data_IF_040999126206
#
_entry.id   IF_040999126206
#
_cell.length_a   1.000
_cell.length_b   1.000
_cell.length_c   1.000
_cell.angle_alpha   90.00
_cell.angle_beta   90.00
_cell.angle_gamma   90.00
#
_symmetry.space_group_name_H-M   'P 1'
#
loop_
_entity.id
_entity.type
_entity.pdbx_description
1 polymer ?
#
# COMPACT_ATOMS: atom_id res chain seq x y z
N UNK A 1 -11.20 -45.35 24.55
CA UNK A 1 -9.57 -43.92 24.79
C UNK A 1 -10.45 -43.39 23.76
N UNK A 2 -11.51 -42.42 23.70
CA UNK A 2 -12.00 -41.04 22.72
C UNK A 2 -12.33 -40.33 22.96
N UNK A 3 -13.13 -40.01 24.15
CA UNK A 3 -13.98 -38.77 24.52
C UNK A 3 -12.93 -37.73 24.61
N UNK A 4 -11.99 -37.50 25.40
CA UNK A 4 -10.75 -36.85 25.60
C UNK A 4 -10.63 -35.93 24.46
N UNK A 5 -10.11 -36.73 23.65
CA UNK A 5 -9.16 -36.44 22.30
C UNK A 5 -10.11 -35.93 21.30
N UNK A 6 -11.87 -36.27 21.14
CA UNK A 6 -12.60 -35.75 20.43
C UNK A 6 -13.04 -34.50 21.05
N UNK A 7 -12.94 -34.20 22.79
CA UNK A 7 -13.18 -32.93 23.01
C UNK A 7 -12.07 -31.70 23.04
N UNK A 8 -11.16 -32.09 22.95
CA UNK A 8 -9.65 -31.56 22.82
C UNK A 8 -10.06 -30.59 21.25
N UNK A 9 -9.84 -31.99 20.20
CA UNK A 9 -10.38 -31.52 18.95
C UNK A 9 -11.66 -30.45 18.81
N UNK A 10 -12.43 -30.67 19.39
CA UNK A 10 -13.80 -29.87 19.30
C UNK A 10 -13.46 -28.66 19.34
N UNK A 11 -12.93 -28.39 20.76
CA UNK A 11 -12.00 -27.17 21.38
C UNK A 11 -11.64 -26.58 20.70
N UNK A 12 -10.33 -27.21 19.64
CA UNK A 12 -9.83 -26.82 18.91
C UNK A 12 -10.17 -26.13 17.34
N UNK A 13 -11.64 -26.84 17.00
CA UNK A 13 -12.33 -26.47 16.04
C UNK A 13 -13.10 -25.37 16.43
N UNK A 14 -13.88 -25.53 17.27
CA UNK A 14 -14.19 -23.91 18.13
C UNK A 14 -13.75 -22.96 17.51
N UNK A 15 -12.31 -23.38 18.11
CA UNK A 15 -11.68 -22.03 18.99
C UNK A 15 -11.09 -21.45 17.56
N UNK A 16 -10.93 -22.23 15.94
CA UNK A 16 -10.38 -22.15 14.48
C UNK A 16 -11.54 -21.46 14.07
N UNK A 17 -12.55 -21.90 14.22
CA UNK A 17 -13.89 -21.06 13.83
C UNK A 17 -13.79 -20.06 14.57
N UNK A 18 -13.60 -19.54 15.96
CA UNK A 18 -13.98 -18.39 16.42
C UNK A 18 -12.43 -17.22 15.91
N UNK A 19 -11.63 -17.90 16.00
CA UNK A 19 -10.01 -17.12 15.02
C UNK A 19 -10.59 -17.09 13.26
N UNK A 20 -11.45 -17.39 12.82
CA UNK A 20 -11.99 -17.01 11.48
C UNK A 20 -13.09 -16.62 11.60
N UNK A 21 -14.10 -15.98 12.59
CA UNK A 21 -15.28 -15.35 12.73
C UNK A 21 -14.61 -14.04 13.35
N UNK A 22 -13.47 -14.02 14.59
CA UNK A 22 -13.09 -12.82 14.64
C UNK A 22 -11.91 -12.48 13.64
N UNK A 23 -12.92 -12.28 12.47
CA UNK A 23 -12.02 -11.05 11.50
C UNK A 23 -12.09 -10.21 12.42
N UNK A 24 -10.98 -9.02 11.64
CA UNK A 24 -10.73 -7.31 12.12
C UNK A 24 -9.78 -7.15 13.26
N UNK A 25 -9.03 -7.05 13.00
CA UNK A 25 -7.97 -5.64 12.81
C UNK A 25 -8.76 -4.62 12.02
N UNK A 26 -9.25 -3.71 12.92
CA UNK A 26 -10.14 -2.74 12.58
C UNK A 26 -8.64 -1.74 11.62
N UNK A 27 -8.28 -1.86 10.83
CA UNK A 27 -7.23 -0.35 10.01
C UNK A 27 -7.94 0.78 9.86
N UNK A 28 -7.04 1.71 10.79
CA UNK A 28 -7.96 2.98 10.88
C UNK A 28 -8.13 3.53 9.37
N UNK A 29 -9.12 4.09 9.11
CA UNK A 29 -9.88 5.10 7.93
C UNK A 29 -9.35 5.98 8.07
N UNK A 30 -8.60 6.38 8.72
CA UNK A 30 -7.64 7.67 9.09
C UNK A 30 -6.30 7.55 8.26
N UNK A 31 -5.61 6.17 8.29
CA UNK A 31 -4.98 6.10 7.96
C UNK A 31 -4.42 6.11 6.33
N UNK A 32 -5.72 5.44 5.82
CA UNK A 32 -5.99 5.36 4.18
C UNK A 32 -6.33 7.13 3.59
N UNK A 33 -6.79 8.23 4.46
CA UNK A 33 -6.86 9.31 3.85
C UNK A 33 -5.24 10.01 4.10
N UNK A 34 -4.90 9.87 5.37
CA UNK A 34 -3.10 10.52 5.90
C UNK A 34 -2.05 9.87 4.30
N UNK A 35 -2.50 8.49 3.75
CA UNK A 35 -1.52 7.66 3.23
C UNK A 35 -1.88 8.54 1.59
N UNK A 36 -2.95 8.62 1.48
CA UNK A 36 -3.20 9.57 0.26
C UNK A 36 -3.03 10.73 0.13
N UNK A 37 -2.88 11.50 1.25
CA UNK A 37 -2.43 13.15 1.27
C UNK A 37 -1.14 13.03 1.39
N UNK A 38 -0.12 12.28 1.73
CA UNK A 38 1.11 12.04 1.82
C UNK A 38 1.62 11.71 0.30
N UNK A 39 0.84 10.99 -0.36
CA UNK A 39 1.06 9.97 -2.15
C UNK A 39 0.70 11.99 -2.66
N UNK A 40 0.07 12.23 -2.50
CA UNK A 40 -0.88 13.22 -3.42
C UNK A 40 0.60 14.72 -3.12
N UNK A 41 1.12 14.69 -1.82
CA UNK A 41 2.41 15.91 -1.76
C UNK A 41 3.70 15.39 -2.24
N UNK A 42 3.78 13.79 -2.07
CA UNK A 42 4.64 12.99 -2.77
C UNK A 42 4.87 13.16 -4.32
N UNK A 43 4.03 13.45 -5.34
CA UNK A 43 3.33 13.44 -6.23
C UNK A 43 3.40 15.15 -6.87
N UNK A 44 3.02 15.49 -5.90
CA UNK A 44 3.53 17.11 -6.43
C UNK A 44 4.99 17.50 -6.26
N UNK A 45 5.94 17.49 -5.23
CA UNK A 45 7.48 17.15 -5.38
C UNK A 45 7.71 16.58 -6.05
N UNK A 46 7.29 15.36 -6.59
CA UNK A 46 7.96 14.46 -7.72
C UNK A 46 7.64 15.11 -9.25
N UNK A 47 6.76 15.99 -9.87
CA UNK A 47 6.51 16.56 -10.38
C UNK A 47 7.25 18.32 -10.65
N UNK A 48 7.57 18.74 -9.51
CA UNK A 48 8.33 19.73 -9.64
C UNK A 48 9.69 19.49 -10.00
N UNK A 49 10.22 18.08 -9.47
CA UNK A 49 11.84 17.74 -10.16
C UNK A 49 11.88 17.19 -11.38
N UNK A 50 10.47 16.45 -12.10
CA UNK A 50 10.70 16.51 -13.47
C UNK A 50 10.38 18.01 -14.20
N UNK A 51 10.07 18.82 -13.17
CA UNK A 51 9.92 20.15 -14.06
C UNK A 51 11.41 20.74 -14.26
N UNK A 52 12.04 20.82 -13.07
CA UNK A 52 13.25 21.29 -13.00
C UNK A 52 13.99 20.78 -14.25
N UNK A 53 14.08 19.20 -13.98
CA UNK A 53 14.60 18.78 -15.33
C UNK A 53 14.49 19.12 -16.25
N UNK A 54 13.34 19.42 -16.78
CA UNK A 54 12.95 19.73 -17.91
C UNK A 54 13.65 21.24 -18.53
N UNK A 55 13.44 21.66 -17.49
CA UNK A 55 13.87 23.03 -17.56
C UNK A 55 15.13 23.40 -17.17
N UNK A 56 15.89 22.39 -17.62
CA UNK A 56 17.76 22.45 -17.08
C UNK A 56 17.80 23.56 -15.43
N UNK A 57 17.15 23.35 -14.52
CA UNK A 57 17.31 23.51 -13.07
C UNK A 57 17.79 23.13 -12.50
N UNK A 58 19.40 23.23 -11.97
CA UNK A 58 19.71 22.32 -10.89
C UNK A 58 20.07 21.02 -11.40
N UNK A 59 20.08 20.74 -12.59
CA UNK A 59 20.57 19.55 -13.35
C UNK A 59 21.07 19.70 -13.98
N UNK A 60 22.72 18.17 -14.06
CA UNK A 60 23.35 18.85 -15.36
C UNK A 60 22.55 18.20 -16.86
N UNK A 61 23.83 18.11 -17.75
CA UNK A 61 23.31 17.74 -19.16
C UNK A 61 23.55 16.21 -19.33
N UNK A 62 22.58 15.47 -20.35
CA UNK A 62 22.99 14.35 -20.17
C UNK A 62 22.62 13.10 -19.30
N UNK A 63 23.22 12.01 -19.43
CA UNK A 63 23.24 10.60 -18.35
C UNK A 63 23.43 11.63 -17.11
N UNK A 64 24.60 12.13 -16.75
CA UNK A 64 24.61 12.27 -15.72
C UNK A 64 23.02 12.84 -15.05
N UNK A 65 22.46 13.98 -15.60
CA UNK A 65 21.72 14.49 -15.18
C UNK A 65 20.64 13.39 -14.92
N UNK A 66 19.81 12.42 -15.98
CA UNK A 66 19.10 11.54 -15.96
C UNK A 66 19.35 10.71 -14.47
N UNK A 67 20.62 10.17 -14.21
CA UNK A 67 20.45 9.67 -13.06
C UNK A 67 20.54 9.93 -11.73
N UNK A 68 20.76 11.46 -11.77
CA UNK A 68 20.28 12.15 -10.63
C UNK A 68 18.96 12.24 -9.98
N UNK A 69 18.17 12.94 -11.62
CA UNK A 69 16.86 12.67 -11.43
C UNK A 69 15.91 11.23 -10.79
N UNK A 70 16.24 10.60 -11.36
CA UNK A 70 16.25 8.93 -10.57
C UNK A 70 16.19 8.95 -9.87
N UNK A 71 17.67 9.11 -9.08
CA UNK A 71 17.88 9.04 -7.48
C UNK A 71 16.87 10.05 -6.39
N UNK A 72 16.84 11.41 -7.32
CA UNK A 72 16.32 11.78 -6.63
C UNK A 72 14.48 11.50 -6.52
N UNK A 73 14.13 10.85 -7.20
CA UNK A 73 12.99 10.43 -7.30
C UNK A 73 12.75 9.04 -6.74
N UNK A 74 13.86 8.09 -6.68
CA UNK A 74 13.41 7.56 -5.79
C UNK A 74 14.02 7.19 -4.45
N UNK A 75 14.65 8.15 -4.06
CA UNK A 75 14.27 8.83 -2.30
C UNK A 75 13.12 9.66 -2.08
N UNK A 76 12.58 10.24 -2.92
CA UNK A 76 11.12 11.03 -2.56
C UNK A 76 10.56 9.52 -2.40
N UNK A 77 10.56 8.69 -3.08
CA UNK A 77 9.11 7.33 -3.43
C UNK A 77 9.74 6.73 -1.90
N UNK A 78 10.83 6.50 -1.83
CA UNK A 78 11.67 6.14 -0.55
C UNK A 78 10.67 6.60 0.82
N UNK A 79 11.03 7.89 1.25
CA UNK A 79 10.55 9.12 2.05
C UNK A 79 8.98 8.95 1.59
N UNK A 80 8.25 8.98 0.76
CA UNK A 80 6.67 8.92 0.83
C UNK A 80 6.45 7.79 1.25
N UNK A 81 6.57 6.43 1.01
CA UNK A 81 6.73 5.04 1.96
C UNK A 81 6.96 5.26 2.96
N UNK A 82 8.08 5.18 3.64
CA UNK A 82 7.69 5.59 5.25
C UNK A 82 6.91 6.55 6.18
N UNK A 83 6.88 7.60 5.14
CA UNK A 83 5.91 8.14 6.23
C UNK A 83 4.48 7.97 6.04
N UNK A 84 3.97 7.06 4.70
CA UNK A 84 2.94 6.77 4.78
C UNK A 84 2.76 5.70 5.73
N UNK A 85 3.51 4.66 5.92
CA UNK A 85 3.85 3.51 7.32
C UNK A 85 3.49 3.79 8.15
N UNK A 86 4.57 4.63 8.77
CA UNK A 86 4.61 5.36 9.83
C UNK A 86 3.30 6.23 10.23
N UNK A 87 2.61 6.84 9.50
CA UNK A 87 1.35 7.16 9.68
C UNK A 87 0.19 6.57 9.69
N UNK A 88 0.21 5.35 8.71
CA UNK A 88 -0.61 4.13 9.15
C UNK A 88 -0.87 3.19 9.79
N UNK A 89 0.61 2.82 10.77
CA UNK A 89 0.86 2.32 11.93
C UNK A 89 0.43 3.13 13.01
N UNK A 90 0.83 4.30 13.03
CA UNK A 90 0.59 5.32 14.18
C UNK A 90 -1.15 5.32 14.56
N UNK A 91 -1.67 5.68 13.18
CA UNK A 91 -3.61 5.56 13.34
C UNK A 91 -4.13 4.47 13.67
N UNK A 92 -3.43 3.32 13.37
CA UNK A 92 -4.04 1.81 13.84
C UNK A 92 -3.97 1.56 14.81
N UNK A 93 -2.64 1.49 15.61
CA UNK A 93 -2.30 1.90 16.88
C UNK A 93 -3.02 2.70 18.05
N UNK A 94 -2.95 3.62 17.52
CA UNK A 94 -4.25 4.58 18.32
C UNK A 94 -5.34 4.24 18.04
N UNK A 95 -5.80 3.80 17.35
CA UNK A 95 -7.19 3.04 17.24
C UNK A 95 -7.37 1.97 18.13
N UNK A 96 -6.69 1.03 18.24
CA UNK A 96 -6.45 -0.02 19.16
C UNK A 96 -6.65 0.13 20.16
N UNK A 97 -5.87 0.85 20.32
CA UNK A 97 -6.14 1.26 22.27
C UNK A 97 -6.65 1.58 22.59
N UNK A 98 -7.59 2.70 22.01
CA UNK A 98 -9.20 3.09 22.31
C UNK A 98 -10.29 2.19 21.97
N UNK A 99 -10.07 0.88 21.73
CA UNK A 99 -10.76 -0.25 21.33
C UNK A 99 -10.51 -1.73 22.01
N UNK A 100 -9.39 -1.33 23.46
CA UNK A 100 -8.92 -2.00 24.01
C UNK A 100 -8.52 -3.40 23.23
N UNK A 101 -8.28 -3.51 21.65
CA UNK A 101 -7.55 -4.95 21.38
C UNK A 101 -6.17 -4.85 20.88
N UNK A 102 -6.12 -6.10 20.80
CA UNK A 102 -4.46 -6.45 20.90
C UNK A 102 -3.84 -6.37 19.06
N UNK A 103 -2.50 -5.47 19.20
CA UNK A 103 -2.45 -4.78 18.24
C UNK A 103 -1.26 -5.80 17.46
N UNK A 104 -0.70 -6.89 17.96
CA UNK A 104 -0.08 -7.89 17.50
C UNK A 104 -0.71 -9.61 18.03
N UNK A 105 -1.76 -9.23 17.46
CA UNK A 105 -1.85 -10.92 16.84
C UNK A 105 -2.31 -11.53 15.80
N UNK A 106 -2.26 -13.08 15.76
CA UNK A 106 -2.07 -13.54 14.86
C UNK A 106 -2.51 -13.54 13.54
N UNK A 107 -3.71 -12.59 13.41
CA UNK A 107 -4.12 -12.20 12.78
C UNK A 107 -3.24 -10.68 11.79
N UNK A 108 -3.06 -10.43 12.76
CA UNK A 108 -1.97 -8.67 12.50
C UNK A 108 -1.22 -9.45 11.60
N UNK A 109 -0.24 -10.62 11.99
CA UNK A 109 0.90 -10.95 11.42
C UNK A 109 0.36 -11.62 10.03
N UNK A 110 -0.80 -12.31 10.13
CA UNK A 110 -1.16 -12.40 8.69
C UNK A 110 -1.06 -11.70 7.89
N UNK A 111 -2.12 -10.41 8.19
CA UNK A 111 -1.93 -9.57 7.54
C UNK A 111 -1.10 -8.82 6.94
N UNK A 112 0.62 -8.68 7.98
CA UNK A 112 1.43 -8.27 7.47
C UNK A 112 2.11 -9.25 6.21
N UNK A 113 2.19 -9.92 6.90
CA UNK A 113 3.00 -11.44 5.56
C UNK A 113 2.39 -11.03 4.62
N UNK A 114 1.30 -11.17 4.41
CA UNK A 114 0.35 -11.46 3.01
C UNK A 114 0.31 -10.01 2.28
N UNK A 115 0.50 -9.03 2.93
CA UNK A 115 0.97 -7.55 2.18
C UNK A 115 2.03 -6.95 1.91
N UNK A 116 3.15 -7.94 2.71
CA UNK A 116 4.44 -7.96 2.24
C UNK A 116 5.38 -8.84 1.29
N UNK A 117 4.45 -10.29 1.09
CA UNK A 117 5.33 -10.71 -0.10
C UNK A 117 4.99 -10.06 -1.35
N UNK A 118 3.88 -9.62 -2.09
CA UNK A 118 3.68 -8.72 -3.30
C UNK A 118 4.46 -7.82 -3.40
N UNK A 119 4.82 -6.86 -2.01
CA UNK A 119 4.87 -5.31 -2.06
C UNK A 119 6.70 -5.49 -2.37
N UNK A 120 7.14 -6.66 -1.47
CA UNK A 120 8.53 -6.84 -2.02
C UNK A 120 9.05 -7.60 -3.02
N UNK A 121 8.33 -8.52 -3.66
CA UNK A 121 8.53 -9.10 -5.17
C UNK A 121 8.51 -8.23 -5.91
N UNK A 122 7.43 -6.80 -5.77
CA UNK A 122 7.06 -6.00 -6.52
C UNK A 122 8.16 -4.71 -6.70
N UNK A 123 8.71 -4.43 -5.15
CA UNK A 123 10.21 -3.51 -5.20
C UNK A 123 11.41 -4.05 -5.69
N UNK A 124 11.16 -5.58 -5.78
CA UNK A 124 12.63 -6.35 -5.92
C UNK A 124 12.60 -6.50 -7.75
N UNK A 125 11.33 -6.20 -8.46
CA UNK A 125 11.26 -6.26 -9.71
C UNK A 125 11.59 -4.70 -10.32
N UNK A 126 10.81 -4.02 -9.47
CA UNK A 126 11.26 -2.24 -10.04
C UNK A 126 12.83 -2.34 -9.55
N UNK A 127 13.17 -2.30 -8.51
CA UNK A 127 14.90 -2.28 -8.37
C UNK A 127 15.86 -3.21 -9.88
N UNK A 128 15.48 -4.36 -10.03
CA UNK A 128 15.44 -5.15 -10.47
C UNK A 128 15.80 -4.35 -12.29
N UNK A 129 14.54 -3.92 -12.63
CA UNK A 129 14.44 -3.18 -13.95
C UNK A 129 14.94 -1.99 -14.20
N UNK A 130 15.41 -0.99 -13.24
CA UNK A 130 16.19 -0.08 -12.70
C UNK A 130 17.56 -0.50 -13.48
N UNK A 131 18.07 -1.35 -12.58
CA UNK A 131 19.67 -1.72 -12.83
C UNK A 131 19.88 -2.56 -13.88
N UNK A 132 18.91 -3.07 -14.33
CA UNK A 132 19.64 -3.88 -15.62
C UNK A 132 18.74 -3.73 -17.03
N UNK A 133 17.63 -2.87 -17.07
CA UNK A 133 16.55 -2.34 -18.15
C UNK A 133 16.64 -1.07 -18.40
N UNK A 134 17.47 0.22 -18.56
CA UNK A 134 17.46 1.13 -19.07
C UNK A 134 16.99 1.74 -19.61
N UNK A 135 15.99 2.81 -19.12
CA UNK A 135 14.83 3.46 -20.35
C UNK A 135 13.66 2.85 -20.13
N UNK A 136 13.43 2.12 -18.83
CA UNK A 136 12.45 1.44 -18.67
C UNK A 136 11.38 2.12 -17.53
N UNK A 137 11.44 3.61 -17.25
CA UNK A 137 10.56 4.23 -16.23
C UNK A 137 9.42 4.45 -16.43
N UNK A 138 8.87 4.59 -17.62
CA UNK A 138 7.90 4.15 -17.62
C UNK A 138 6.89 2.97 -17.34
N UNK A 139 7.38 2.35 -16.64
CA UNK A 139 6.46 1.08 -16.31
C UNK A 139 7.01 1.08 -14.38
N UNK A 140 7.62 1.94 -13.97
CA UNK A 140 7.77 1.86 -12.49
C UNK A 140 6.32 2.33 -12.32
N UNK A 141 5.68 3.27 -12.60
CA UNK A 141 3.83 3.63 -11.81
C UNK A 141 3.16 2.42 -12.03
N UNK A 142 2.70 1.69 -13.21
CA UNK A 142 2.30 0.90 -13.10
C UNK A 142 2.23 -0.62 -12.18
N UNK A 143 3.87 -0.87 -12.13
CA UNK A 143 4.51 -1.86 -11.22
C UNK A 143 3.88 -1.58 -10.01
N UNK A 144 4.51 -0.48 -9.39
CA UNK A 144 3.85 0.02 -8.49
C UNK A 144 2.22 -0.04 -7.86
N UNK A 145 1.23 0.36 -8.65
CA UNK A 145 -0.04 0.34 -8.92
C UNK A 145 -0.33 -1.22 -8.49
N UNK A 146 0.16 -2.18 -9.53
CA UNK A 146 -0.36 -3.45 -10.07
C UNK A 146 0.02 -4.68 -8.32
N UNK A 147 1.24 -4.21 -8.44
CA UNK A 147 1.74 -5.40 -7.58
C UNK A 147 1.57 -4.82 -6.16
N UNK A 148 0.84 -3.56 -5.51
CA UNK A 148 0.54 -2.79 -4.69
C UNK A 148 -1.21 -3.29 -4.53
N UNK A 149 -1.62 -3.33 -5.46
CA UNK A 149 -3.49 -3.76 -5.23
C UNK A 149 -3.08 -5.53 -5.43
N UNK A 150 -2.13 -6.37 -5.65
CA UNK A 150 -2.27 -7.51 -5.48
C UNK A 150 -1.66 -7.65 -3.85
N UNK A 151 -0.81 -7.09 -3.42
CA UNK A 151 -0.36 -6.79 -1.75
C UNK A 151 -1.95 -6.84 -0.86
N UNK A 152 -2.87 -5.66 -1.64
CA UNK A 152 -3.90 -5.13 -1.03
C UNK A 152 -5.34 -6.88 -1.13
N UNK A 153 -5.26 -7.38 -2.22
CA UNK A 153 -5.98 -8.41 -2.36
C UNK A 153 -5.57 -9.33 -1.84
N UNK A 154 -4.28 -9.65 -1.52
CA UNK A 154 -3.81 -11.04 -0.66
C UNK A 154 -4.18 -10.68 1.10
N UNK A 155 -3.87 -9.61 1.37
CA UNK A 155 -4.14 -9.37 2.80
C UNK A 155 -5.31 -8.72 2.82
N UNK A 156 -6.88 -9.04 2.25
CA UNK A 156 -7.72 -8.43 2.74
C UNK A 156 -8.45 -9.63 2.71
N UNK A 157 -7.96 -10.91 3.27
CA UNK A 157 -8.08 -12.58 3.99
C UNK A 157 -8.46 -12.04 5.61
N UNK A 158 -7.41 -10.90 5.87
CA UNK A 158 -7.25 -10.82 7.12
C UNK A 158 -7.64 -9.58 7.61
N UNK A 159 -7.95 -8.78 7.07
CA UNK A 159 -8.99 -7.04 7.37
C UNK A 159 -10.56 -7.61 6.64
N UNK A 160 -10.82 -6.37 6.82
CA UNK A 160 -12.23 -5.84 5.99
C UNK A 160 -11.85 -5.84 4.70
N UNK A 161 -13.27 -6.77 4.39
CA UNK A 161 -13.13 -6.90 2.82
C UNK A 161 -13.52 -6.14 1.71
N UNK A 162 -13.88 -4.56 2.61
CA UNK A 162 -14.07 -3.36 1.61
C UNK A 162 -11.81 -3.11 0.72
N UNK A 163 -11.18 -3.46 1.49
CA UNK A 163 -9.98 -3.34 1.11
C UNK A 163 -9.74 -3.90 -0.29
N UNK A 164 -10.57 -5.06 -0.35
CA UNK A 164 -10.14 -5.88 -1.90
C UNK A 164 -10.67 -5.00 -3.28
N UNK A 165 -11.58 -4.38 -2.99
CA UNK A 165 -12.07 -3.18 -3.65
C UNK A 165 -11.00 -2.84 -4.25
N UNK A 166 -10.48 -1.62 -3.02
CA UNK A 166 -8.93 -0.72 -3.69
C UNK A 166 -8.41 -1.70 -4.68
N UNK A 167 -8.00 -2.92 -3.98
CA UNK A 167 -6.79 -3.26 -4.40
C UNK A 167 -7.19 -3.96 -5.70
N UNK A 168 -8.09 -4.08 -6.41
CA UNK A 168 -9.14 -4.14 -7.82
C UNK A 168 -8.65 -3.17 -8.28
N UNK A 169 -8.79 -2.12 -8.16
CA UNK A 169 -9.07 -0.42 -8.86
C UNK A 169 -7.45 -0.35 -9.06
N UNK A 170 -6.32 -0.25 -7.87
CA UNK A 170 -5.28 -0.45 -8.28
C UNK A 170 -4.70 -1.21 -9.62
N UNK A 171 -5.26 -2.28 -9.40
CA UNK A 171 -4.70 -3.18 -10.23
C UNK A 171 -5.13 -2.77 -11.94
N UNK A 172 -6.47 -2.09 -12.15
CA UNK A 172 -7.06 -1.63 -13.31
C UNK A 172 -6.48 -0.94 -13.43
N UNK A 173 -6.14 0.03 -12.59
CA UNK A 173 -5.58 1.16 -12.91
C UNK A 173 -3.99 1.40 -13.31
N UNK A 174 -3.27 0.29 -13.04
CA UNK A 174 -1.80 0.26 -13.15
C UNK A 174 -1.95 -0.48 -14.54
N UNK A 175 -3.05 -1.66 -14.91
CA UNK A 175 -3.16 -1.77 -16.18
C UNK A 175 -3.22 -1.09 -17.65
N UNK A 176 -4.58 -0.03 -17.07
CA UNK A 176 -4.54 0.78 -17.88
C UNK A 176 -3.61 1.92 -18.16
N UNK A 177 -2.69 2.37 -17.34
CA UNK A 177 -1.53 2.98 -16.87
C UNK A 177 -0.65 2.31 -17.94
N UNK A 178 -0.41 1.50 -18.23
CA UNK A 178 0.64 0.62 -18.83
C UNK A 178 0.53 1.09 -20.78
N UNK A 179 -0.74 1.59 -20.92
CA UNK A 179 -1.42 1.63 -22.18
C UNK A 179 -0.85 3.37 -22.58
N UNK A 180 -1.02 3.94 -21.55
CA UNK A 180 -0.61 5.35 -21.42
C UNK A 180 0.55 5.99 -20.81
N UNK A 181 1.85 5.58 -21.65
CA UNK A 181 2.97 6.19 -21.30
C UNK A 181 2.65 7.67 -21.76
N UNK A 182 3.88 8.12 -20.54
CA UNK A 182 3.89 9.30 -19.96
C UNK A 182 2.77 10.15 -18.62
N UNK A 183 1.59 9.51 -18.63
CA UNK A 183 0.76 9.83 -17.61
C UNK A 183 0.91 9.50 -16.23
N UNK A 184 2.22 8.08 -15.87
CA UNK A 184 2.53 7.47 -15.03
C UNK A 184 2.02 8.24 -13.71
N UNK A 185 2.48 9.43 -13.47
CA UNK A 185 2.96 10.27 -11.94
C UNK A 185 1.34 10.10 -11.71
N UNK A 186 0.15 10.68 -13.04
CA UNK A 186 -1.14 11.14 -12.98
C UNK A 186 -1.56 9.71 -12.67
N UNK A 187 -1.52 8.62 -12.80
CA UNK A 187 -1.98 7.28 -12.46
C UNK A 187 -1.81 6.94 -11.06
N UNK A 188 -0.37 7.34 -10.63
CA UNK A 188 -0.11 7.25 -9.60
C UNK A 188 -0.54 7.78 -8.25
N UNK A 189 -0.61 9.09 -8.86
CA UNK A 189 -1.53 10.15 -7.89
C UNK A 189 -2.63 9.76 -7.62
N UNK A 190 -3.43 9.24 -8.45
CA UNK A 190 -4.86 8.92 -8.37
C UNK A 190 -5.20 7.72 -7.95
N UNK A 191 -4.35 6.69 -7.81
CA UNK A 191 -4.45 5.55 -7.22
C UNK A 191 -3.56 5.53 -5.56
N UNK A 192 -2.87 5.48 -5.73
CA UNK A 192 -2.15 5.97 -4.06
C UNK A 192 -2.90 7.21 -3.48
N UNK A 193 -3.25 8.22 -4.03
CA UNK A 193 -3.70 9.36 -3.53
C UNK A 193 -5.20 9.10 -3.58
N UNK A 194 -5.91 9.64 -4.54
CA UNK A 194 -7.74 10.12 -4.48
C UNK A 194 -8.02 8.82 -3.90
N UNK A 195 -7.95 7.41 -4.53
CA UNK A 195 -8.52 6.17 -4.31
C UNK A 195 -8.14 6.03 -3.10
N UNK A 196 -7.21 6.17 -2.04
CA UNK A 196 -7.02 6.07 -0.86
C UNK A 196 -7.42 6.92 0.22
N UNK A 197 -7.74 8.06 -0.08
CA UNK A 197 -8.55 9.24 0.61
C UNK A 197 -9.79 8.85 0.35
N UNK A 198 -10.66 8.20 -0.65
CA UNK A 198 -12.01 7.43 -0.95
C UNK A 198 -12.29 6.84 0.10
N UNK A 199 -11.16 5.86 -0.18
CA UNK A 199 -11.02 3.80 0.58
C UNK A 199 -11.23 4.95 2.03
N UNK A 200 -10.06 5.37 2.45
CA UNK A 200 -9.98 5.99 4.00
C UNK A 200 -11.38 6.26 4.73
N UNK A 201 -12.17 7.51 3.86
CA UNK A 201 -12.89 8.13 4.11
C UNK A 201 -14.68 7.04 4.08
N UNK A 202 -14.52 6.39 3.16
CA UNK A 202 -15.62 5.32 3.46
C UNK A 202 -15.16 4.09 4.55
N UNK A 203 -14.19 4.24 4.87
CA UNK A 203 -13.34 2.98 5.81
C UNK A 203 -14.17 3.71 7.35
N UNK A 204 -13.53 4.94 7.52
CA UNK A 204 -14.03 5.99 8.42
C UNK A 204 -14.97 6.10 8.46
N UNK A 205 -16.49 6.40 7.99
CA UNK A 205 -17.59 6.65 8.12
C UNK A 205 -18.56 5.51 7.87
N UNK A 206 -17.81 4.25 7.53
CA UNK A 206 -18.67 2.82 7.98
C UNK A 206 -18.39 2.23 8.94
N UNK A 207 -17.05 2.25 9.80
CA UNK A 207 -16.63 1.26 10.80
C UNK A 207 -16.28 2.13 11.89
N UNK A 208 -16.20 3.50 11.55
CA UNK A 208 -15.28 4.24 12.90
C UNK A 208 -16.28 5.23 13.37
N UNK A 209 -16.66 6.23 12.53
CA UNK A 209 -17.93 7.09 12.70
C UNK A 209 -19.32 6.51 13.88
N UNK A 210 -19.11 6.61 15.06
CA UNK A 210 -20.37 5.87 16.22
C UNK A 210 -19.52 5.01 17.09
N UNK A 211 -17.76 5.39 17.41
CA UNK A 211 -17.71 4.48 18.44
C UNK A 211 -16.79 5.48 19.12
#
# INVERSE_FOLDING_TARGET
MSNSEDQLNALKDIRQMMDRSSRFISLSGLSGVFAGVIALMGAYFANDEIDKFINKRGYSYGVEGEMDLEFNLLKLGVFVLVIALAGGILFTYRKSQKNNLPIWDKTSKSLLVNLAIPLVVGGLFIIALLINHAHTYAIIAPSCLIFYGLALINASKYTFSDIRYLGFLEIILGLVCMFYIGYGLIFWAFGFGVLHIIYGLVMYFKYEKGQ
#
